data_IF_718965869075
#
_entry.id   IF_718965869075
#
_cell.length_a   1.000
_cell.length_b   1.000
_cell.length_c   1.000
_cell.angle_alpha   90.00
_cell.angle_beta   90.00
_cell.angle_gamma   90.00
#
_symmetry.space_group_name_H-M   'P 1'
#
loop_
_entity.id
_entity.type
_entity.pdbx_description
1 polymer ?
#
# COMPACT_ATOMS: atom_id res chain seq x y z
N UNK A 1 14.06 9.67 -28.10
CA UNK A 1 12.85 8.44 -28.24
C UNK A 1 12.09 8.22 -26.54
N UNK A 2 11.40 8.15 -26.52
CA UNK A 2 10.08 7.65 -25.61
C UNK A 2 10.52 6.50 -24.86
N UNK A 3 10.59 6.65 -23.64
CA UNK A 3 10.38 5.44 -22.67
C UNK A 3 9.27 4.99 -22.55
N UNK A 4 8.31 3.77 -22.13
CA UNK A 4 7.25 3.37 -21.80
C UNK A 4 7.41 4.19 -20.28
N UNK A 5 6.52 4.62 -19.81
CA UNK A 5 6.69 4.94 -18.46
C UNK A 5 5.95 3.48 -17.51
N UNK A 6 6.32 3.82 -16.71
CA UNK A 6 6.21 2.56 -15.19
C UNK A 6 5.12 3.12 -14.83
N UNK A 7 3.90 1.98 -14.76
CA UNK A 7 2.96 2.71 -14.21
C UNK A 7 1.82 1.14 -14.11
N UNK A 8 2.04 0.89 -12.67
CA UNK A 8 0.96 -0.73 -12.56
C UNK A 8 0.25 -0.52 -11.29
N UNK A 9 -0.91 -0.97 -11.83
CA UNK A 9 -1.99 -1.22 -10.30
C UNK A 9 -2.08 -2.35 -9.92
N UNK A 10 -1.92 -2.69 -8.56
CA UNK A 10 -2.75 -3.84 -7.90
C UNK A 10 -3.74 -3.91 -6.90
N UNK A 11 -4.48 -4.98 -6.19
CA UNK A 11 -5.42 -4.81 -5.39
C UNK A 11 -5.25 -5.88 -4.37
N UNK A 12 -4.76 -5.69 -3.29
CA UNK A 12 -4.69 -6.63 -1.90
C UNK A 12 -6.07 -6.48 -1.38
N UNK A 13 -7.06 -7.70 -1.78
CA UNK A 13 -8.11 -7.95 -0.96
C UNK A 13 -8.49 -8.32 0.08
N UNK A 14 -9.20 -7.89 0.86
CA UNK A 14 -9.32 -8.25 2.44
C UNK A 14 -9.26 -6.98 3.20
N UNK A 15 -9.23 -6.84 4.53
CA UNK A 15 -8.74 -6.24 5.26
C UNK A 15 -7.52 -5.54 5.43
N UNK A 16 -7.56 -3.61 5.08
CA UNK A 16 -6.04 -3.71 5.58
C UNK A 16 -5.38 -3.52 6.95
N UNK A 17 -4.28 -3.71 6.53
CA UNK A 17 -3.43 -4.16 7.59
C UNK A 17 -2.16 -3.28 7.96
N UNK A 18 -2.39 -2.95 9.09
CA UNK A 18 -0.93 -2.09 9.51
C UNK A 18 0.18 -3.01 10.11
N UNK A 19 0.95 -2.40 9.78
CA UNK A 19 2.75 -2.67 9.94
C UNK A 19 2.71 -3.06 11.40
N UNK A 20 2.55 -4.30 12.11
CA UNK A 20 2.64 -4.52 13.45
C UNK A 20 4.37 -3.75 14.13
N UNK A 21 4.80 -3.45 15.10
CA UNK A 21 6.11 -3.48 15.78
C UNK A 21 6.42 -4.72 15.91
N UNK A 22 7.88 -4.77 15.60
CA UNK A 22 8.44 -5.84 15.72
C UNK A 22 8.55 -6.58 17.28
N UNK A 23 8.43 -7.32 17.78
CA UNK A 23 8.36 -7.90 18.92
C UNK A 23 9.88 -8.29 19.55
N UNK A 24 10.05 -7.88 20.45
CA UNK A 24 12.03 -7.99 20.97
C UNK A 24 11.88 -9.24 22.49
N UNK A 25 12.40 -10.10 21.90
CA UNK A 25 12.44 -11.22 23.35
C UNK A 25 14.17 -11.15 23.63
N UNK A 26 14.24 -11.58 24.37
CA UNK A 26 15.87 -12.29 24.95
C UNK A 26 16.55 -12.77 23.62
N UNK A 27 15.90 -13.25 22.61
CA UNK A 27 16.33 -14.23 22.07
C UNK A 27 16.54 -13.18 20.23
N UNK A 28 15.99 -11.92 20.60
CA UNK A 28 16.02 -11.35 19.28
C UNK A 28 14.49 -10.38 19.16
N UNK A 29 15.00 -9.50 18.56
CA UNK A 29 13.56 -8.90 17.95
C UNK A 29 12.78 -9.70 16.71
N UNK A 30 11.94 -9.63 16.49
CA UNK A 30 10.84 -10.59 15.05
C UNK A 30 9.68 -9.84 14.62
N UNK A 31 9.36 -10.01 13.56
CA UNK A 31 8.31 -9.65 12.63
C UNK A 31 6.93 -10.36 13.47
N UNK A 32 6.18 -10.07 13.73
CA UNK A 32 4.62 -10.67 14.46
C UNK A 32 4.31 -11.50 13.04
N UNK A 33 3.96 -12.35 13.20
CA UNK A 33 3.38 -13.40 12.32
C UNK A 33 2.23 -12.95 10.64
N UNK A 34 1.16 -11.87 11.56
CA UNK A 34 -0.02 -11.47 11.05
C UNK A 34 0.67 -10.69 10.43
N UNK A 35 1.97 -9.68 10.55
CA UNK A 35 2.61 -8.61 9.67
C UNK A 35 3.28 -9.59 8.48
N UNK A 36 3.95 -10.74 8.66
CA UNK A 36 4.19 -11.04 7.70
C UNK A 36 3.34 -12.09 6.47
N UNK A 37 2.68 -12.44 7.51
CA UNK A 37 1.27 -13.05 6.11
C UNK A 37 1.22 -12.08 5.07
N UNK A 38 0.74 -10.71 5.95
CA UNK A 38 0.10 -10.00 5.25
C UNK A 38 1.03 -9.01 4.06
N UNK A 39 2.20 -9.15 4.48
CA UNK A 39 3.41 -8.53 3.56
C UNK A 39 3.42 -9.73 2.37
N UNK A 40 3.30 -11.04 2.68
CA UNK A 40 3.29 -11.79 1.45
C UNK A 40 2.54 -12.09 0.80
N UNK A 41 1.40 -11.63 1.01
CA UNK A 41 0.15 -11.89 0.44
C UNK A 41 0.11 -10.18 -0.41
N UNK A 42 0.53 -9.08 0.01
CA UNK A 42 0.74 -7.88 -0.81
C UNK A 42 2.00 -8.22 -2.11
N UNK A 43 2.59 -8.98 -1.70
CA UNK A 43 4.06 -9.44 -2.94
C UNK A 43 3.08 -10.26 -3.69
N UNK A 44 2.45 -11.11 -3.06
CA UNK A 44 1.73 -12.35 -4.41
C UNK A 44 0.75 -11.36 -5.29
N UNK A 45 0.03 -10.53 -4.53
CA UNK A 45 -0.60 -9.68 -5.31
C UNK A 45 -0.10 -9.05 -6.41
N UNK A 46 0.85 -8.41 -6.15
CA UNK A 46 2.04 -7.82 -7.05
C UNK A 46 2.85 -8.41 -8.31
N UNK A 47 2.89 -9.69 -7.85
CA UNK A 47 3.15 -10.49 -9.21
C UNK A 47 2.50 -11.25 -9.89
N UNK A 48 1.24 -11.42 -8.87
CA UNK A 48 -0.05 -12.20 -10.25
C UNK A 48 -0.71 -10.94 -10.91
N UNK A 49 -0.26 -9.61 -10.77
CA UNK A 49 -1.62 -9.22 -11.06
C UNK A 49 -0.45 -7.80 -11.81
N UNK A 50 0.88 -7.73 -12.00
CA UNK A 50 1.73 -7.40 -12.79
C UNK A 50 3.29 -7.86 -12.60
N UNK A 51 3.55 -7.97 -11.83
CA UNK A 51 4.99 -8.31 -11.37
C UNK A 51 6.28 -7.75 -12.13
N UNK A 52 5.64 -6.38 -13.21
CA UNK A 52 6.55 -5.09 -13.19
C UNK A 52 7.59 -4.47 -12.31
N UNK A 53 8.74 -4.34 -12.41
CA UNK A 53 9.55 -3.89 -11.87
C UNK A 53 9.85 -2.17 -12.28
N UNK A 54 10.07 -1.68 -11.30
CA UNK A 54 10.63 0.24 -11.46
C UNK A 54 11.86 0.08 -12.41
N UNK A 55 12.01 0.97 -12.85
CA UNK A 55 13.57 1.21 -13.55
C UNK A 55 14.26 2.16 -12.25
N UNK A 56 15.57 1.11 -12.80
CA UNK A 56 16.52 1.76 -11.63
C UNK A 56 17.01 3.53 -11.55
N UNK A 57 17.17 4.29 -10.64
CA UNK A 57 17.16 5.24 -10.73
C UNK A 57 15.96 6.25 -10.90
N UNK A 58 14.67 5.83 -11.14
CA UNK A 58 13.76 6.68 -11.62
C UNK A 58 12.67 6.89 -9.99
N UNK A 59 12.13 8.38 -10.69
CA UNK A 59 11.96 8.14 -8.57
C UNK A 59 10.34 7.40 -8.88
N UNK A 60 9.90 6.74 -7.79
CA UNK A 60 8.87 5.87 -7.73
C UNK A 60 7.76 6.52 -6.93
N UNK A 61 6.35 6.93 -7.21
CA UNK A 61 5.56 7.13 -6.10
C UNK A 61 4.38 6.05 -6.59
N UNK A 62 4.47 5.96 -4.90
CA UNK A 62 3.28 5.06 -4.73
C UNK A 62 2.20 5.58 -4.16
N UNK A 63 0.70 5.21 -4.36
CA UNK A 63 -0.11 6.38 -4.34
C UNK A 63 -1.37 4.44 -3.45
N UNK A 64 -1.36 4.80 -2.42
CA UNK A 64 -2.31 3.40 -1.67
C UNK A 64 -3.78 4.34 -1.30
N UNK A 65 -4.55 3.54 -1.52
CA UNK A 65 -5.83 3.97 -1.00
C UNK A 65 -6.78 2.54 -0.12
N UNK A 66 -6.12 2.90 1.22
CA UNK A 66 -7.19 1.65 1.95
C UNK A 66 -8.76 1.67 2.24
N UNK A 67 -9.53 1.24 1.52
CA UNK A 67 -10.62 0.97 1.46
C UNK A 67 -11.13 -0.09 2.83
N UNK A 68 -11.39 0.90 4.28
CA UNK A 68 -12.12 -0.05 5.26
C UNK A 68 -13.68 -0.16 5.42
N UNK A 69 -14.03 -1.44 6.08
CA UNK A 69 -15.43 -1.70 5.80
C UNK A 69 -16.46 -0.88 6.99
N UNK A 70 -17.19 0.04 6.40
CA UNK A 70 -18.26 0.60 7.21
C UNK A 70 -18.75 -0.38 8.28
N UNK A 71 -18.70 -0.25 9.90
CA UNK A 71 -19.31 -0.88 10.43
C UNK A 71 -20.97 -1.20 10.32
N UNK A 72 -20.57 -2.78 10.75
CA UNK A 72 -22.11 -3.18 10.67
C UNK A 72 -23.20 -2.45 11.83
N UNK A 73 -24.51 -2.47 11.18
CA UNK A 73 -25.22 -1.52 11.89
C UNK A 73 -25.34 -0.52 11.45
N UNK A 74 -24.64 0.15 10.73
CA UNK A 74 -24.92 1.75 10.46
C UNK A 74 -26.08 1.82 9.66
N UNK A 75 -26.75 2.51 9.81
CA UNK A 75 -28.68 3.04 9.32
C UNK A 75 -27.80 3.21 7.78
N UNK A 76 -28.64 2.55 7.08
CA UNK A 76 -28.40 2.78 5.84
C UNK A 76 -28.09 4.17 5.20
N UNK A 77 -29.09 5.11 5.69
CA UNK A 77 -28.50 6.77 5.16
C UNK A 77 -27.47 7.09 5.41
N UNK A 78 -26.68 6.63 6.57
CA UNK A 78 -25.33 6.90 7.02
C UNK A 78 -24.36 6.03 6.40
N UNK A 79 -25.00 4.62 6.08
CA UNK A 79 -24.06 4.35 5.59
C UNK A 79 -23.42 5.07 3.92
N UNK A 80 -24.87 5.45 3.15
CA UNK A 80 -24.21 5.65 1.67
C UNK A 80 -23.66 7.44 2.12
N UNK A 81 -23.68 8.12 3.38
CA UNK A 81 -22.98 9.44 3.11
C UNK A 81 -21.80 8.53 3.38
N UNK A 82 -21.62 7.58 4.43
CA UNK A 82 -19.75 6.80 4.71
C UNK A 82 -19.07 6.64 3.58
N UNK A 83 -19.46 6.44 2.46
CA UNK A 83 -18.70 5.67 1.33
C UNK A 83 -18.06 6.76 0.59
N UNK A 84 -16.63 6.71 0.45
CA UNK A 84 -15.75 7.13 0.08
C UNK A 84 -15.55 8.30 0.95
N UNK A 85 -15.91 8.25 2.75
CA UNK A 85 -15.49 9.08 3.58
C UNK A 85 -14.14 9.21 4.04
N UNK A 86 -13.13 9.91 4.76
CA UNK A 86 -12.10 9.53 5.09
C UNK A 86 -12.75 8.83 6.83
N UNK A 87 -11.33 7.56 6.33
CA UNK A 87 -11.80 7.19 7.55
C UNK A 87 -10.60 7.23 8.51
N UNK A 88 -11.13 7.84 10.19
CA UNK A 88 -9.84 8.22 10.92
C UNK A 88 -9.56 7.43 12.16
N UNK A 89 -9.79 6.57 11.85
CA UNK A 89 -9.45 5.26 12.86
C UNK A 89 -7.79 4.19 12.38
N UNK A 90 -7.65 3.71 13.52
CA UNK A 90 -6.88 2.96 13.82
C UNK A 90 -7.23 1.72 12.04
N UNK A 91 -6.18 1.02 11.29
CA UNK A 91 -5.13 1.41 11.78
C UNK A 91 -4.43 3.06 10.98
N UNK A 92 -3.23 2.79 11.27
CA UNK A 92 -2.46 4.87 10.79
C UNK A 92 -2.52 4.23 9.49
N UNK A 93 -2.40 5.77 8.63
CA UNK A 93 -2.36 5.47 7.23
C UNK A 93 -0.15 5.01 7.17
N UNK A 94 0.14 5.59 8.17
CA UNK A 94 2.05 5.36 7.85
C UNK A 94 2.13 3.87 8.18
N UNK A 95 1.52 3.13 8.92
CA UNK A 95 1.60 1.80 9.42
C UNK A 95 0.96 1.15 8.45
N UNK A 96 -0.40 1.27 7.45
CA UNK A 96 -0.53 0.78 6.29
C UNK A 96 0.52 0.50 5.07
N UNK A 97 0.86 2.26 4.96
CA UNK A 97 2.41 2.33 4.21
C UNK A 97 3.58 1.32 4.24
N UNK A 98 4.01 1.19 5.64
CA UNK A 98 5.04 1.03 5.58
C UNK A 98 4.72 -0.95 5.46
N UNK A 99 3.78 -1.57 5.53
CA UNK A 99 3.27 -2.94 5.35
C UNK A 99 3.40 -3.37 3.63
N UNK A 100 3.02 -1.93 2.67
CA UNK A 100 2.69 -2.44 1.56
C UNK A 100 4.12 -2.16 0.92
N UNK A 101 4.96 -0.85 1.44
CA UNK A 101 6.47 -0.57 0.98
C UNK A 101 7.13 -1.59 1.34
N UNK A 102 7.34 -1.95 3.00
CA UNK A 102 8.05 -3.10 2.66
C UNK A 102 8.20 -4.63 2.13
N UNK A 103 6.92 -4.91 2.23
CA UNK A 103 6.49 -6.10 1.08
C UNK A 103 7.16 -5.85 -0.53
N UNK A 104 7.22 -4.88 -0.84
CA UNK A 104 7.89 -4.55 -2.17
C UNK A 104 8.72 -4.73 -2.28
N UNK A 105 9.53 -4.23 -1.59
CA UNK A 105 10.94 -3.51 -1.08
C UNK A 105 12.07 -4.53 -1.86
N UNK A 106 12.55 -4.26 -2.95
CA UNK A 106 13.72 -5.28 -3.58
C UNK A 106 12.96 -6.08 -4.66
N UNK A 107 11.94 -5.63 -4.96
CA UNK A 107 10.75 -6.58 -5.45
C UNK A 107 10.40 -5.83 -6.82
N UNK A 108 9.49 -4.93 -6.44
CA UNK A 108 8.69 -3.85 -7.07
C UNK A 108 9.75 -2.80 -7.26
N UNK A 109 10.52 -2.34 -6.92
CA UNK A 109 11.66 -1.28 -6.80
C UNK A 109 12.83 -1.75 -6.06
N UNK A 110 14.21 -1.33 -6.37
CA UNK A 110 14.99 -1.31 -5.99
C UNK A 110 15.13 -1.28 -4.68
N UNK A 111 15.21 -0.05 -3.56
CA UNK A 111 15.05 0.03 -2.75
C UNK A 111 13.86 1.66 -2.14
N UNK A 112 13.20 1.20 -1.27
CA UNK A 112 11.79 2.20 -0.63
C UNK A 112 11.95 3.82 -0.77
N UNK A 113 13.30 3.86 -0.51
CA UNK A 113 14.37 5.01 -0.04
C UNK A 113 13.70 6.13 -1.46
N UNK A 114 13.91 5.38 -2.72
CA UNK A 114 13.24 5.93 -3.45
C UNK A 114 11.95 6.34 -4.02
N UNK A 115 10.94 5.69 -2.89
CA UNK A 115 9.58 5.91 -3.28
C UNK A 115 9.02 7.58 -2.27
N UNK A 116 8.38 7.85 -3.65
CA UNK A 116 7.26 9.05 -3.11
C UNK A 116 5.98 8.37 -2.35
N UNK A 117 5.34 8.99 -1.38
CA UNK A 117 4.47 8.23 -0.84
C UNK A 117 2.68 9.02 -0.97
N UNK A 118 1.94 8.64 -1.40
CA UNK A 118 0.99 9.05 -1.08
C UNK A 118 -0.18 8.10 -0.65
N UNK A 119 -0.90 8.43 0.75
CA UNK A 119 -1.69 7.52 1.27
C UNK A 119 -2.85 8.43 1.48
N UNK A 120 -3.93 7.14 1.49
CA UNK A 120 -5.09 8.39 2.26
C UNK A 120 -6.21 6.36 2.60
N UNK A 121 -7.21 6.68 3.53
CA UNK A 121 -8.13 5.90 4.51
C UNK A 121 -9.04 6.39 3.95
N UNK A 122 -10.02 4.90 3.49
CA UNK A 122 -11.67 5.48 3.22
C UNK A 122 -12.54 4.48 3.42
N UNK A 123 -13.62 5.01 4.10
CA UNK A 123 -14.81 3.83 4.05
C UNK A 123 -15.03 3.32 2.82
N UNK A 124 -15.93 2.02 2.96
CA UNK A 124 -16.56 1.24 1.99
C UNK A 124 -17.23 0.72 2.20
N UNK A 125 -18.67 0.28 1.42
CA UNK A 125 -19.70 -0.23 1.48
C UNK A 125 -19.17 -1.57 0.38
N UNK A 126 -18.28 -1.36 0.20
CA UNK A 126 -17.82 -2.55 -1.05
C UNK A 126 -17.10 -3.42 -0.40
N UNK A 127 -16.16 -4.36 -1.28
CA UNK A 127 -15.28 -5.33 -0.26
C UNK A 127 -13.65 -4.52 -0.24
N UNK A 128 -13.58 -5.14 1.42
CA UNK A 128 -11.98 -4.25 1.89
C UNK A 128 -11.10 -4.53 1.37
N UNK A 129 -10.07 -3.48 1.08
CA UNK A 129 -8.89 -3.93 0.48
C UNK A 129 -8.39 -2.25 0.06
N UNK A 130 -6.74 -3.14 -0.51
CA UNK A 130 -6.16 -1.72 -0.60
C UNK A 130 -5.91 -1.52 -1.56
N UNK A 131 -5.96 -0.91 -2.33
CA UNK A 131 -5.22 -0.27 -3.82
C UNK A 131 -4.16 0.32 -4.06
N UNK A 132 -3.36 -0.16 -4.92
CA UNK A 132 -1.79 0.37 -4.90
C UNK A 132 -1.62 1.18 -6.59
N UNK A 133 -1.01 1.63 -6.79
CA UNK A 133 -0.53 2.20 -7.89
C UNK A 133 0.92 2.64 -7.62
N UNK A 134 1.74 2.47 -8.64
CA UNK A 134 3.54 2.14 -8.76
C UNK A 134 3.79 3.19 -9.77
N UNK A 135 4.35 4.15 -9.99
CA UNK A 135 4.43 4.98 -11.25
C UNK A 135 5.77 5.54 -11.27
N UNK A 136 6.00 5.87 -12.11
CA UNK A 136 7.54 6.19 -12.11
C UNK A 136 7.52 7.35 -12.89
N UNK A 137 8.65 8.64 -12.26
CA UNK A 137 8.33 10.11 -12.72
C UNK A 137 10.18 9.71 -13.74
N UNK A 138 10.13 10.42 -14.60
CA UNK A 138 11.56 11.21 -15.43
C UNK A 138 11.86 12.05 -14.08
N UNK A 139 13.07 12.20 -13.98
CA UNK A 139 13.88 12.84 -13.33
C UNK A 139 14.29 14.04 -14.37
N UNK A 140 14.22 14.97 -13.95
CA UNK A 140 14.25 16.28 -15.35
C UNK A 140 16.24 16.78 -14.54
N UNK A 141 16.80 16.47 -15.80
CA UNK A 141 18.00 16.93 -15.79
C UNK A 141 18.34 17.88 -15.86
N UNK A 142 17.48 19.10 -16.05
CA UNK A 142 17.69 20.64 -16.34
C UNK A 142 17.41 20.28 -14.81
N UNK A 143 16.35 20.01 -13.89
CA UNK A 143 16.42 20.56 -12.80
C UNK A 143 17.23 20.45 -12.56
N UNK A 144 17.89 20.10 -12.68
CA UNK A 144 18.51 19.59 -11.54
C UNK A 144 19.48 19.67 -11.31
#
# INVERSE_FOLDING_TARGET
METCPFDIRFTVLGLPVGKGHPRVTRFGAYTPEKTRAYEEKVRQCWETQSGARAPEGAAVIAEIIAWVPIPKGTPKGQRDALEGAYHLKRPDCDNIAKAVLDSLNGYAYKDDSAVQLRIEKRYTNGAPRVSVRLHSENLHEEGR
#
